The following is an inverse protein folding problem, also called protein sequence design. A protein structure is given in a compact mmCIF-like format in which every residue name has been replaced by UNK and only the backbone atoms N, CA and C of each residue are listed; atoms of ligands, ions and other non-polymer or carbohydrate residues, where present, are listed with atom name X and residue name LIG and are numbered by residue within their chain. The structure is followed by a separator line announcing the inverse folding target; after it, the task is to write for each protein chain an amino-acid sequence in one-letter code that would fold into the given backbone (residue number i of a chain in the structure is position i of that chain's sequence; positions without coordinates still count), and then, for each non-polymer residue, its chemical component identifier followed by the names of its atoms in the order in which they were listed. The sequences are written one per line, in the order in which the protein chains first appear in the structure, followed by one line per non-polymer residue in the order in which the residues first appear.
data_IF_247264628470
#
_entry.id   IF_247264628470
#
_cell.length_a   1.000
_cell.length_b   1.000
_cell.length_c   1.000
_cell.angle_alpha   90.00
_cell.angle_beta   90.00
_cell.angle_gamma   90.00
#
_symmetry.space_group_name_H-M   'P 1'
#
loop_
_entity.id
_entity.type
_entity.pdbx_description
1 polymer ?
#
# COMPACT_ATOMS: atom_id res chain seq x y z
N UNK A 1 -9.17 -9.44 -2.99
CA UNK A 1 -9.10 -9.99 -1.30
C UNK A 1 -7.86 -10.66 -1.17
N UNK A 2 -7.61 -10.54 -0.22
CA UNK A 2 -5.91 -11.29 0.45
C UNK A 2 -6.20 -12.87 0.40
N UNK A 3 -5.43 -13.51 0.16
CA UNK A 3 -5.03 -14.66 -0.60
C UNK A 3 -4.61 -15.87 1.26
N UNK A 4 -3.77 -14.89 1.37
CA UNK A 4 -2.71 -15.14 2.79
C UNK A 4 -2.04 -13.73 3.36
N UNK A 5 -1.96 -14.35 4.82
CA UNK A 5 -1.44 -12.80 5.66
C UNK A 5 -0.25 -13.87 6.61
N UNK A 6 1.08 -13.22 6.49
CA UNK A 6 2.42 -14.32 6.63
C UNK A 6 3.02 -12.75 8.12
N UNK A 7 3.33 -13.60 9.13
CA UNK A 7 4.11 -12.76 9.60
C UNK A 7 5.21 -13.30 9.88
N UNK A 8 6.66 -12.31 9.86
CA UNK A 8 7.60 -12.99 9.95
C UNK A 8 8.91 -12.32 10.12
N UNK A 9 10.24 -12.58 10.56
CA UNK A 9 10.98 -12.08 11.09
C UNK A 9 12.64 -12.62 10.16
N UNK A 10 13.11 -11.42 10.01
CA UNK A 10 14.48 -11.30 8.87
C UNK A 10 15.53 -11.19 9.78
N UNK A 11 16.28 -12.17 10.48
CA UNK A 11 17.44 -12.04 10.96
C UNK A 11 18.66 -12.45 9.93
N UNK A 12 19.55 -11.88 10.90
CA UNK A 12 20.82 -11.06 9.70
C UNK A 12 21.99 -12.10 9.73
N UNK A 13 21.73 -13.15 9.97
CA UNK A 13 22.55 -14.77 10.36
C UNK A 13 21.86 -15.24 9.32
N UNK A 14 20.48 -16.21 9.61
CA UNK A 14 19.36 -17.29 9.25
C UNK A 14 18.90 -16.78 8.03
N UNK A 15 18.55 -15.24 7.85
CA UNK A 15 17.58 -14.49 6.95
C UNK A 15 15.64 -15.10 7.27
N UNK A 16 15.07 -15.01 6.10
CA UNK A 16 13.78 -14.81 6.71
C UNK A 16 13.26 -15.86 7.58
N UNK A 17 12.23 -16.11 8.63
CA UNK A 17 11.75 -17.25 9.50
C UNK A 17 10.31 -16.72 9.50
N UNK A 18 9.63 -17.32 9.61
CA UNK A 18 7.72 -17.16 9.64
C UNK A 18 7.71 -17.24 11.29
N UNK A 19 7.01 -16.11 11.54
CA UNK A 19 6.45 -16.32 13.14
C UNK A 19 5.54 -17.01 13.14
N UNK A 20 4.39 -16.84 12.39
CA UNK A 20 3.10 -17.17 12.18
C UNK A 20 2.19 -17.06 10.57
N UNK A 21 1.81 -17.66 10.01
CA UNK A 21 0.99 -17.88 8.89
C UNK A 21 -0.29 -18.22 8.67
N UNK A 22 -1.15 -17.40 7.85
CA UNK A 22 -2.65 -17.62 7.41
C UNK A 22 -2.92 -17.98 6.20
N UNK A 23 -3.41 -18.88 5.54
CA UNK A 23 -3.80 -18.99 4.43
C UNK A 23 -4.96 -19.44 4.01
N UNK A 24 -6.28 -19.00 3.46
CA UNK A 24 -7.47 -19.27 2.85
C UNK A 24 -7.21 -20.65 2.24
N UNK A 25 -6.21 -21.35 1.83
CA UNK A 25 -6.11 -22.25 0.49
C UNK A 25 -4.70 -23.02 0.99
N UNK A 26 -4.49 -24.14 1.47
CA UNK A 26 -3.35 -24.35 1.54
C UNK A 26 -1.87 -24.58 0.35
N UNK A 27 -2.57 -24.59 -1.19
CA UNK A 27 -1.81 -24.07 -1.97
C UNK A 27 -1.30 -22.44 -2.62
N UNK A 28 -1.49 -21.72 -1.09
CA UNK A 28 -1.39 -20.33 -1.70
C UNK A 28 0.26 -20.12 -0.92
N UNK A 29 0.73 -21.00 -0.22
CA UNK A 29 1.93 -21.07 0.57
C UNK A 29 2.79 -19.96 -0.32
N UNK A 30 3.33 -18.75 0.73
CA UNK A 30 4.59 -17.99 0.04
C UNK A 30 6.18 -18.98 -0.31
N UNK A 31 6.47 -18.90 -1.54
CA UNK A 31 7.38 -19.08 -1.77
C UNK A 31 8.79 -18.79 -1.50
N UNK A 32 9.81 -19.81 -1.24
CA UNK A 32 10.55 -19.04 -0.11
C UNK A 32 11.85 -18.34 -0.72
N UNK A 33 11.68 -18.32 -2.35
CA UNK A 33 12.63 -17.32 -3.29
C UNK A 33 11.61 -15.81 -3.03
N UNK A 34 10.15 -15.35 -2.78
CA UNK A 34 9.65 -14.53 -2.56
C UNK A 34 10.12 -13.50 -0.83
N UNK A 35 10.31 -14.72 -0.15
CA UNK A 35 10.72 -13.86 1.44
C UNK A 35 12.16 -14.07 1.03
N UNK A 36 12.97 -14.77 0.27
CA UNK A 36 14.71 -14.29 0.15
C UNK A 36 14.79 -12.61 -0.64
N UNK A 37 13.61 -12.50 -1.50
CA UNK A 37 13.57 -11.23 -2.36
C UNK A 37 13.20 -9.91 -1.44
N UNK A 38 12.21 -10.28 -0.87
CA UNK A 38 11.77 -9.53 0.39
C UNK A 38 13.05 -8.91 1.69
N UNK A 39 14.40 -9.95 2.10
CA UNK A 39 15.08 -9.64 2.88
C UNK A 39 15.63 -9.19 2.25
N UNK A 40 16.42 -9.01 0.84
CA UNK A 40 16.78 -8.56 0.15
C UNK A 40 16.55 -6.85 0.19
N UNK A 41 15.71 -6.83 -0.61
CA UNK A 41 14.83 -5.49 -0.43
C UNK A 41 14.51 -4.72 1.06
N UNK A 42 13.75 -5.54 1.64
CA UNK A 42 13.92 -4.63 3.23
C UNK A 42 15.58 -4.57 4.13
N UNK A 43 16.39 -5.63 4.06
CA UNK A 43 17.41 -5.23 4.90
C UNK A 43 18.77 -4.49 4.09
N UNK A 44 18.93 -4.74 3.15
CA UNK A 44 19.81 -4.56 1.87
C UNK A 44 19.65 -3.35 1.27
N UNK A 45 18.71 -2.76 0.91
CA UNK A 45 17.89 -1.32 0.27
C UNK A 45 17.02 -0.78 1.27
N UNK A 46 16.79 -1.34 2.40
CA UNK A 46 16.23 -0.09 3.32
C UNK A 46 14.89 0.15 3.42
N UNK A 47 14.09 -0.85 2.48
CA UNK A 47 12.86 -0.32 1.85
C UNK A 47 11.91 -0.97 3.45
N UNK A 48 11.04 0.65 3.63
CA UNK A 48 9.49 -0.29 4.17
C UNK A 48 8.71 -1.07 3.95
N UNK A 49 8.45 -0.92 2.68
CA UNK A 49 6.91 -1.90 2.08
C UNK A 49 7.87 -2.46 0.45
N UNK A 50 7.69 -3.12 0.59
CA UNK A 50 7.91 -3.63 -0.75
C UNK A 50 6.62 -4.58 -1.45
N UNK A 51 6.60 -5.08 -2.85
CA UNK A 51 5.51 -5.20 -3.95
C UNK A 51 6.84 -6.50 -4.74
N UNK A 52 5.98 -7.57 -4.58
CA UNK A 52 6.76 -8.24 -5.90
C UNK A 52 5.81 -9.30 -6.25
N UNK A 53 5.54 -9.25 -7.81
CA UNK A 53 5.12 -10.11 -8.52
C UNK A 53 5.47 -11.43 -9.15
N UNK A 54 4.90 -12.63 -8.91
CA UNK A 54 5.38 -13.65 -9.56
C UNK A 54 3.94 -14.50 -9.74
N UNK A 55 4.09 -15.30 -11.51
CA UNK A 55 2.96 -15.43 -11.57
C UNK A 55 1.88 -14.61 -12.15
N UNK A 56 0.61 -14.87 -11.20
CA UNK A 56 -0.69 -14.22 -11.02
C UNK A 56 -0.48 -13.89 -9.62
N UNK A 57 -0.04 -13.53 -8.89
CA UNK A 57 0.12 -13.38 -7.39
C UNK A 57 1.23 -12.01 -7.38
N UNK A 58 0.21 -11.45 -6.74
CA UNK A 58 1.13 -9.86 -5.84
C UNK A 58 1.73 -10.20 -4.65
N UNK A 59 2.29 -10.30 -4.09
CA UNK A 59 3.61 -10.13 -2.87
C UNK A 59 3.80 -8.62 -2.22
N UNK A 60 3.05 -8.48 -1.26
CA UNK A 60 3.05 -6.73 -0.49
C UNK A 60 3.72 -7.45 0.97
N UNK A 61 5.03 -6.61 0.92
CA UNK A 61 5.31 -6.73 2.71
C UNK A 61 5.71 -5.37 3.26
N UNK A 62 5.16 -5.09 4.41
CA UNK A 62 5.52 -4.12 5.03
C UNK A 62 6.22 -4.39 6.52
N UNK A 63 7.47 -3.56 6.55
CA UNK A 63 7.92 -3.36 7.63
C UNK A 63 7.13 -2.90 8.75
N UNK A 64 6.74 -4.00 10.13
CA UNK A 64 6.34 -3.08 11.54
C UNK A 64 6.62 -2.58 12.21
N UNK A 65 6.37 -1.65 12.92
CA UNK A 65 7.00 -0.87 13.50
C UNK A 65 6.80 -1.80 15.23
N UNK A 66 7.46 -2.72 15.62
CA UNK A 66 7.32 -3.55 16.69
C UNK A 66 8.43 -2.61 18.13
N UNK A 67 8.52 -1.69 18.11
CA UNK A 67 9.54 -1.50 19.16
C UNK A 67 8.58 -1.63 21.00
N UNK A 68 7.40 -1.49 20.65
CA UNK A 68 6.34 -1.53 21.71
C UNK A 68 6.92 -3.17 22.64
N UNK A 69 7.15 -4.18 21.18
CA UNK A 69 7.89 -5.70 21.67
C UNK A 69 9.01 -5.68 22.23
N UNK A 70 10.10 -4.59 21.46
CA UNK A 70 11.44 -5.04 21.88
C UNK A 70 11.89 -6.08 20.44
N UNK A 71 10.81 -5.73 19.34
CA UNK A 71 12.12 -6.48 18.11
C UNK A 71 12.03 -5.60 17.05
N UNK A 72 12.73 -5.47 16.21
CA UNK A 72 13.24 -4.43 14.92
C UNK A 72 13.11 -5.06 14.00
N UNK A 73 13.37 -6.17 13.19
CA UNK A 73 12.65 -6.43 12.26
C UNK A 73 11.80 -7.77 11.59
N UNK A 74 10.75 -7.18 12.21
CA UNK A 74 9.43 -7.83 11.88
C UNK A 74 8.69 -7.14 10.59
N UNK A 75 7.73 -8.16 10.30
CA UNK A 75 7.20 -7.78 9.09
C UNK A 75 6.23 -8.25 8.68
N UNK A 76 5.31 -8.15 8.20
CA UNK A 76 3.80 -8.32 7.62
C UNK A 76 3.07 -8.87 6.29
N UNK A 77 3.27 -9.69 5.63
CA UNK A 77 3.28 -9.71 4.35
C UNK A 77 1.70 -10.41 3.99
N UNK A 78 1.35 -10.00 2.68
CA UNK A 78 -0.17 -10.57 2.00
C UNK A 78 0.33 -10.62 0.42
N UNK A 79 -0.45 -11.74 0.62
CA UNK A 79 -0.35 -12.62 -0.44
C UNK A 79 -2.03 -12.02 -1.37
N UNK A 80 -1.98 -11.33 -2.29
CA UNK A 80 -3.14 -10.54 -3.24
C UNK A 80 -2.85 -11.17 -4.46
N UNK A 81 -4.61 -11.12 -5.01
CA UNK A 81 -4.86 -11.33 -6.42
C UNK A 81 -4.28 -10.39 -7.73
N UNK A 82 -3.76 -10.33 -9.14
CA UNK A 82 -3.26 -9.86 -9.84
C UNK A 82 -5.20 -8.98 -9.69
N UNK A 83 -4.57 -7.52 -10.14
CA UNK A 83 -5.83 -6.62 -10.51
C UNK A 83 -6.22 -6.31 -8.83
N UNK A 84 -6.03 -6.64 -7.71
CA UNK A 84 -6.27 -5.88 -6.52
C UNK A 84 -5.66 -4.81 -6.19
N UNK A 85 -6.21 -3.76 -5.79
CA UNK A 85 -6.13 -2.62 -5.29
C UNK A 85 -5.51 -2.33 -4.26
N UNK A 86 -4.45 -2.46 -4.24
CA UNK A 86 -3.27 -2.47 -2.84
C UNK A 86 -3.67 -1.33 -1.96
N UNK A 87 -3.81 -0.06 -2.89
CA UNK A 87 -3.24 1.35 -1.98
C UNK A 87 -4.92 1.20 -1.15
N UNK A 88 -6.28 0.62 -1.35
CA UNK A 88 -7.08 1.15 -0.56
C UNK A 88 -6.87 -0.20 0.45
N UNK A 89 -6.39 -1.03 0.20
CA UNK A 89 -6.10 -2.47 1.21
C UNK A 89 -4.95 -2.28 2.29
N UNK A 90 -3.91 -0.59 2.20
CA UNK A 90 -3.08 0.10 2.88
C UNK A 90 -3.62 0.04 4.41
N UNK A 91 -4.50 0.56 4.28
CA UNK A 91 -5.39 1.15 5.68
C UNK A 91 -6.15 -0.06 6.24
N UNK A 92 -6.47 -0.97 5.46
CA UNK A 92 -7.00 -1.90 6.51
C UNK A 92 -5.54 -3.05 7.05
N UNK A 93 -4.48 -2.60 6.21
CA UNK A 93 -3.24 -3.97 7.09
C UNK A 93 -3.01 -2.69 8.06
N UNK A 94 -2.66 -1.74 7.50
CA UNK A 94 -2.25 -0.79 9.28
C UNK A 94 -2.93 -1.05 10.50
N UNK A 95 -4.30 -1.50 10.18
CA UNK A 95 -5.30 -1.75 11.21
C UNK A 95 -5.02 -3.11 11.81
N UNK A 96 -4.53 -4.32 10.79
CA UNK A 96 -3.72 -5.39 10.99
C UNK A 96 -2.94 -5.72 11.92
N UNK A 97 -1.98 -4.61 11.36
CA UNK A 97 -0.79 -4.70 12.01
C UNK A 97 -0.41 -4.31 13.36
N UNK A 98 -1.71 -3.33 13.40
CA UNK A 98 -1.80 -2.52 15.61
C UNK A 98 -2.37 -3.36 16.25
N UNK A 99 -3.23 -4.76 15.77
CA UNK A 99 -3.80 -5.85 16.04
C UNK A 99 -2.57 -6.71 16.43
N UNK A 100 -2.21 -7.04 15.47
CA UNK A 100 -1.07 -7.69 15.63
C UNK A 100 -0.07 -7.44 16.65
N UNK A 101 0.46 -6.19 16.71
CA UNK A 101 1.41 -5.78 17.58
C UNK A 101 0.86 -5.86 19.25
N UNK A 102 -0.18 -4.89 19.39
CA UNK A 102 -1.23 -5.21 20.42
C UNK A 102 -1.38 -6.52 21.23
N UNK A 103 -1.58 -7.54 20.41
CA UNK A 103 -1.82 -8.98 20.87
C UNK A 103 -0.43 -9.72 20.73
N UNK A 104 0.80 -9.13 20.61
CA UNK A 104 1.36 -10.16 19.75
C UNK A 104 1.90 -10.97 21.51
N UNK A 105 2.06 -12.28 20.14
CA UNK A 105 2.47 -13.26 21.32
C UNK A 105 3.48 -14.50 20.84
N UNK A 106 4.10 -14.78 21.85
CA UNK A 106 5.40 -16.42 21.24
C UNK A 106 4.83 -17.49 21.31
N UNK A 107 3.64 -17.47 21.11
CA UNK A 107 2.53 -18.91 20.95
C UNK A 107 1.81 -18.92 19.67
N UNK A 108 2.62 -19.43 18.81
CA UNK A 108 2.54 -19.35 17.32
C UNK A 108 1.00 -19.65 16.71
N UNK A 109 -0.24 -20.37 17.96
CA UNK A 109 -1.17 -21.02 17.56
C UNK A 109 -1.97 -19.43 17.87
N UNK A 110 -2.04 -18.65 19.05
CA UNK A 110 -2.08 -17.39 19.08
C UNK A 110 -2.25 -16.66 18.07
N UNK A 111 -0.89 -16.69 17.55
CA UNK A 111 -0.42 -15.51 16.39
C UNK A 111 -1.58 -15.65 15.04
N UNK A 112 -1.35 -17.10 14.87
CA UNK A 112 -2.23 -17.36 13.88
C UNK A 112 -4.19 -17.27 13.59
N UNK A 113 -4.32 -17.46 15.10
CA UNK A 113 -5.95 -16.94 15.22
C UNK A 113 -6.06 -15.72 15.26
N UNK A 114 -4.93 -14.25 15.25
CA UNK A 114 -4.83 -13.17 15.41
C UNK A 114 -4.73 -12.58 13.64
N UNK A 115 -4.14 -13.53 12.92
CA UNK A 115 -4.01 -13.63 11.39
C UNK A 115 -5.13 -13.23 10.36
N UNK A 116 -5.39 -14.59 11.28
CA UNK A 116 -6.99 -15.15 10.69
C UNK A 116 -7.94 -14.58 10.77
N UNK A 117 -8.13 -13.75 12.12
CA UNK A 117 -9.45 -12.72 12.13
C UNK A 117 -9.10 -11.37 11.66
N UNK A 118 -7.68 -11.46 11.26
CA UNK A 118 -7.27 -10.25 10.43
C UNK A 118 -7.71 -9.92 8.71
N UNK A 119 -7.90 -11.75 8.34
CA UNK A 119 -8.46 -11.75 7.01
C UNK A 119 -9.92 -11.60 6.91
N UNK A 120 -10.21 -12.56 7.51
CA UNK A 120 -11.48 -12.82 7.62
C UNK A 120 -12.10 -11.15 7.99
N UNK A 121 -11.80 -9.78 8.61
CA UNK A 121 -12.48 -8.79 8.86
C UNK A 121 -11.94 -7.69 7.11
N UNK A 122 -11.18 -7.90 6.45
CA UNK A 122 -11.12 -7.83 4.89
C UNK A 122 -12.03 -8.39 4.14
N UNK A 123 -11.97 -9.84 4.11
CA UNK A 123 -13.21 -10.24 3.47
C UNK A 123 -14.72 -9.90 3.80
N UNK A 124 -14.81 -9.44 5.15
CA UNK A 124 -16.52 -9.37 5.34
C UNK A 124 -16.31 -7.92 4.91
N UNK A 125 -15.83 -7.30 4.84
CA UNK A 125 -15.61 -6.00 4.39
C UNK A 125 -16.31 -5.86 2.95
N UNK A 126 -15.02 -6.69 2.20
CA UNK A 126 -15.59 -7.07 0.48
C UNK A 126 -16.85 -7.35 0.45
N UNK A 127 -17.54 -8.19 0.95
CA UNK A 127 -18.54 -8.87 1.14
C UNK A 127 -19.54 -7.85 1.24
N UNK A 128 -19.44 -7.13 2.59
CA UNK A 128 -20.64 -6.04 2.77
C UNK A 128 -20.63 -5.13 1.56
N UNK A 129 -19.62 -4.42 1.67
CA UNK A 129 -19.74 -3.34 0.27
C UNK A 129 -20.26 -4.12 -1.23
N UNK A 130 -20.11 -5.27 -1.26
CA UNK A 130 -20.77 -6.20 -3.09
C UNK A 130 -22.73 -6.65 -2.47
N UNK A 131 -22.32 -7.04 -1.37
CA UNK A 131 -23.97 -7.25 -0.87
C UNK A 131 -24.74 -6.63 0.21
N UNK A 132 -25.61 -5.71 -0.13
CA UNK A 132 -26.41 -4.68 0.79
C UNK A 132 -27.33 -5.67 1.55
N UNK A 133 -27.81 -6.76 1.20
CA UNK A 133 -28.17 -7.70 2.15
C UNK A 133 -27.73 -8.17 3.19
N UNK A 134 -26.39 -8.35 3.07
CA UNK A 134 -25.46 -8.57 4.26
C UNK A 134 -25.71 -7.51 5.62
N UNK A 135 -25.32 -5.99 4.85
CA UNK A 135 -25.45 -4.98 5.71
C UNK A 135 -26.76 -5.03 6.45
N UNK A 136 -27.74 -4.89 5.87
CA UNK A 136 -29.61 -5.28 6.02
C UNK A 136 -29.46 -5.92 6.94
N UNK A 137 -28.88 -7.33 6.91
CA UNK A 137 -29.23 -8.80 8.53
C UNK A 137 -28.60 -7.89 9.34
N UNK A 138 -27.72 -6.88 9.26
CA UNK A 138 -26.52 -6.97 10.49
C UNK A 138 -27.08 -6.01 11.14
N UNK A 139 -27.91 -4.98 10.14
CA UNK A 139 -28.75 -3.35 10.89
C UNK A 139 -30.32 -4.80 11.61
N UNK A 140 -30.60 -5.20 10.83
CA UNK A 140 -32.15 -5.69 11.35
C UNK A 140 -31.65 -6.12 12.87
N UNK A 141 -30.32 -7.21 13.26
CA UNK A 141 -30.17 -8.04 14.32
C UNK A 141 -29.89 -6.78 15.46
N UNK A 142 -28.86 -5.83 15.03
CA UNK A 142 -28.93 -4.69 15.74
C UNK A 142 -30.25 -3.88 16.32
N UNK A 143 -30.90 -3.87 15.36
CA UNK A 143 -32.07 -2.97 15.85
C UNK A 143 -33.27 -3.73 16.71
N UNK A 144 -32.75 -5.13 16.80
CA UNK A 144 -33.92 -6.39 17.49
C UNK A 144 -33.02 -6.25 18.70
N UNK A 145 -31.80 -6.13 19.16
CA UNK A 145 -31.14 -5.67 20.09
C UNK A 145 -31.48 -4.60 20.87
N UNK A 146 -31.90 -3.32 20.27
CA UNK A 146 -32.12 -2.15 20.79
C UNK A 146 -33.50 -2.15 20.87
N UNK A 147 -34.28 -2.90 20.33
CA UNK A 147 -35.81 -3.04 20.57
C UNK A 147 -36.13 -3.59 22.31
N UNK A 148 -35.13 -4.87 22.23
CA UNK A 148 -34.81 -5.59 23.27
C UNK A 148 -34.60 -4.89 24.99
N UNK A 149 -33.58 -3.91 24.28
CA UNK A 149 -33.07 -3.01 25.42
C UNK A 149 -33.93 -1.52 25.59
N UNK A 150 -35.16 -1.67 25.47
CA UNK A 150 -36.12 -0.58 25.19
C UNK A 150 -35.85 0.42 24.57
N UNK A 151 -34.59 1.25 23.50
CA UNK A 151 -34.44 2.12 22.81
C UNK A 151 -35.24 2.42 21.50
N UNK A 152 -36.64 2.19 21.61
CA UNK A 152 -37.21 2.30 20.64
C UNK A 152 -37.36 3.56 19.63
N UNK A 153 -37.09 4.50 19.77
CA UNK A 153 -36.54 5.45 18.98
C UNK A 153 -35.61 5.10 18.08
N UNK A 154 -34.06 5.08 18.84
CA UNK A 154 -32.83 4.68 18.21
C UNK A 154 -33.31 3.30 16.83
N UNK A 155 -33.99 2.65 17.29
CA UNK A 155 -34.10 0.89 17.05
C UNK A 155 -34.84 1.84 15.41
N UNK A 156 -36.24 2.39 15.55
CA UNK A 156 -37.13 2.82 14.58
C UNK A 156 -35.90 3.72 13.68
N UNK A 157 -35.68 4.55 13.92
CA UNK A 157 -34.60 5.45 13.17
C UNK A 157 -33.61 4.56 12.67
N UNK A 158 -32.75 3.54 12.86
CA UNK A 158 -31.99 2.20 12.19
C UNK A 158 -33.00 1.42 11.21
N UNK A 159 -34.08 0.88 11.48
CA UNK A 159 -34.85 0.52 10.58
C UNK A 159 -35.77 1.44 9.62
N UNK A 160 -36.04 2.61 9.54
CA UNK A 160 -35.97 3.85 8.47
C UNK A 160 -34.71 3.81 7.65
N UNK A 161 -33.45 3.70 8.14
CA UNK A 161 -32.26 3.73 7.55
C UNK A 161 -31.91 2.43 6.64
N UNK A 162 -32.26 1.21 7.10
CA UNK A 162 -31.93 -0.06 6.99
C UNK A 162 -32.72 -0.53 5.62
N UNK A 163 -33.78 0.04 5.34
CA UNK A 163 -34.40 -0.04 3.99
C UNK A 163 -33.68 0.62 2.70
N UNK A 164 -33.30 1.86 2.92
CA UNK A 164 -33.00 2.35 1.58
C UNK A 164 -31.41 2.33 1.72
N UNK A 165 -30.31 2.69 2.43
CA UNK A 165 -29.87 3.22 2.78
C UNK A 165 -27.84 2.10 2.33
N UNK A 166 -28.83 0.83 2.37
CA UNK A 166 -27.50 -0.16 2.23
C UNK A 166 -27.18 -0.45 0.37
N UNK A 167 -28.49 -0.37 0.29
CA UNK A 167 -28.61 -0.32 -1.53
C UNK A 167 -28.24 0.85 -1.92
N UNK A 168 -28.41 2.04 -1.57
CA UNK A 168 -28.00 3.51 -2.02
C UNK A 168 -26.23 3.59 -1.61
N UNK A 169 -25.57 2.65 -0.77
CA UNK A 169 -24.05 2.45 -0.16
C UNK A 169 -23.63 2.04 -1.42
N UNK A 170 -23.88 0.41 -2.19
CA UNK A 170 -23.31 -0.15 -3.00
C UNK A 170 -23.67 0.45 -4.19
N UNK A 171 -24.86 1.03 -4.44
CA UNK A 171 -25.11 1.66 -6.06
C UNK A 171 -23.92 2.95 -6.13
N UNK A 172 -23.69 3.98 -4.72
CA UNK A 172 -22.69 4.62 -5.27
C UNK A 172 -21.24 3.99 -4.94
N UNK A 173 -20.99 3.48 -4.59
CA UNK A 173 -19.16 2.53 -4.67
C UNK A 173 -19.32 2.23 -6.15
N UNK A 174 -20.19 1.50 -6.77
CA UNK A 174 -20.14 0.88 -8.00
C UNK A 174 -19.72 1.99 -9.01
N UNK A 175 -20.70 3.11 -8.85
CA UNK A 175 -20.18 4.70 -9.57
C UNK A 175 -18.99 5.04 -9.28
N UNK A 176 -18.80 5.42 -7.98
CA UNK A 176 -17.11 5.63 -7.97
C UNK A 176 -15.71 4.77 -8.52
N UNK A 177 -16.10 3.52 -8.18
CA UNK A 177 -15.58 2.37 -9.69
C UNK A 177 -15.21 2.81 -10.65
N UNK A 178 -16.25 2.99 -11.56
CA UNK A 178 -16.90 3.45 -12.91
C UNK A 178 -16.12 4.47 -13.29
N UNK A 179 -16.18 5.52 -12.12
CA UNK A 179 -15.55 6.65 -12.77
C UNK A 179 -13.58 6.67 -12.16
N UNK A 180 -13.68 5.67 -11.49
CA UNK A 180 -11.91 5.42 -11.23
C UNK A 180 -11.24 4.66 -12.28
N UNK A 181 -12.42 3.57 -13.29
CA UNK A 181 -11.66 3.24 -14.61
C UNK A 181 -12.08 4.05 -15.35
N UNK A 182 -12.55 4.72 -15.87
CA UNK A 182 -12.65 5.88 -16.14
C UNK A 182 -11.57 6.97 -16.24
N UNK A 183 -10.64 6.93 -15.20
CA UNK A 183 -9.85 7.82 -14.67
C UNK A 183 -10.37 9.28 -14.70
N UNK A 184 -12.02 9.50 -14.10
CA UNK A 184 -12.33 10.56 -13.66
C UNK A 184 -12.20 10.32 -11.92
N UNK A 185 -10.67 10.94 -11.69
CA UNK A 185 -10.71 10.71 -9.96
C UNK A 185 -11.33 11.55 -8.99
N UNK A 186 -11.16 13.19 -9.70
CA UNK A 186 -12.20 13.86 -9.06
C UNK A 186 -14.00 13.63 -8.65
N UNK A 187 -14.34 12.86 -9.75
CA UNK A 187 -15.77 12.52 -9.45
C UNK A 187 -15.72 11.27 -9.03
N UNK A 188 -14.57 10.10 -8.91
CA UNK A 188 -14.21 8.78 -8.02
C UNK A 188 -14.37 9.57 -7.01
N UNK A 189 -13.39 10.42 -6.34
CA UNK A 189 -13.58 10.47 -4.91
C UNK A 189 -14.78 11.32 -4.19
N UNK A 190 -15.73 12.13 -4.85
CA UNK A 190 -17.00 12.69 -4.58
C UNK A 190 -17.91 11.69 -4.13
N UNK A 191 -18.28 10.71 -4.86
CA UNK A 191 -18.49 9.28 -5.13
C UNK A 191 -18.37 8.27 -3.73
N UNK A 192 -16.69 8.28 -3.91
CA UNK A 192 -16.55 7.17 -2.57
C UNK A 192 -16.59 8.19 -1.27
N UNK A 193 -16.28 9.66 -1.33
CA UNK A 193 -16.70 10.40 0.38
C UNK A 193 -18.27 9.89 0.22
N UNK A 194 -19.21 10.54 -0.22
CA UNK A 194 -21.08 10.56 -0.24
C UNK A 194 -20.93 8.71 -0.11
N UNK A 195 -20.45 7.73 -0.55
CA UNK A 195 -20.46 6.17 -0.25
C UNK A 195 -20.41 5.95 1.48
N UNK A 196 -19.36 6.79 2.03
CA UNK A 196 -18.46 7.49 3.34
C UNK A 196 -19.42 7.59 4.37
N UNK A 197 -20.05 8.61 3.36
CA UNK A 197 -21.39 9.26 4.53
C UNK A 197 -22.59 8.31 4.93
N UNK A 198 -22.86 7.84 3.95
CA UNK A 198 -23.88 6.77 4.15
C UNK A 198 -23.99 5.66 4.71
N UNK A 199 -22.22 4.82 5.12
CA UNK A 199 -21.84 4.35 5.99
C UNK A 199 -22.15 4.32 7.32
N UNK A 200 -21.44 5.92 7.78
CA UNK A 200 -21.54 6.71 8.83
C UNK A 200 -22.79 6.58 9.36
N UNK A 201 -23.92 7.21 8.20
CA UNK A 201 -25.41 6.57 9.13
C UNK A 201 -25.77 5.70 9.39
N UNK A 202 -25.28 4.21 8.79
CA UNK A 202 -26.11 3.21 9.44
C UNK A 202 -24.72 2.34 10.51
N UNK A 203 -23.95 3.14 10.87
CA UNK A 203 -23.01 3.13 12.14
C UNK A 203 -21.93 1.71 11.40
N UNK A 204 -21.68 1.70 10.29
CA UNK A 204 -20.41 0.88 9.72
C UNK A 204 -19.18 1.83 9.60
N UNK A 205 -18.49 1.96 10.75
CA UNK A 205 -17.82 2.95 10.63
C UNK A 205 -16.25 2.19 9.77
N UNK A 206 -16.01 0.74 9.98
CA UNK A 206 -14.95 0.27 8.99
C UNK A 206 -15.28 0.55 7.38
N UNK A 207 -16.32 0.29 7.08
CA UNK A 207 -16.49 0.92 5.69
C UNK A 207 -16.56 2.04 5.33
N UNK A 208 -16.71 3.07 6.46
CA UNK A 208 -17.01 4.67 6.37
C UNK A 208 -14.90 5.09 5.91
N UNK A 209 -14.31 4.33 6.90
CA UNK A 209 -12.93 4.46 7.13
C UNK A 209 -12.46 4.28 5.81
N UNK A 210 -12.95 3.10 5.55
CA UNK A 210 -12.15 2.76 4.35
C UNK A 210 -12.54 3.58 2.77
N UNK A 211 -13.35 3.32 2.87
CA UNK A 211 -14.18 4.12 1.67
C UNK A 211 -13.81 5.74 1.69
N UNK A 212 -13.74 6.45 2.80
CA UNK A 212 -12.74 7.86 2.82
C UNK A 212 -11.37 7.90 2.41
N UNK A 213 -10.43 6.67 3.10
CA UNK A 213 -9.38 6.68 2.79
C UNK A 213 -9.30 6.69 1.59
N UNK A 214 -10.07 5.39 0.60
CA UNK A 214 -9.78 5.15 -0.67
C UNK A 214 -10.17 6.54 -1.60
N UNK A 215 -11.17 7.52 -0.99
CA UNK A 215 -11.82 8.31 -1.78
C UNK A 215 -10.67 9.74 -1.82
N UNK A 216 -9.97 9.83 -0.49
CA UNK A 216 -8.94 10.62 -0.68
C UNK A 216 -7.88 10.38 -1.22
N UNK A 217 -7.49 8.87 -1.13
CA UNK A 217 -6.23 8.53 -2.28
C UNK A 217 -6.89 8.22 -3.55
N UNK A 218 -7.44 8.34 -3.73
CA UNK A 218 -7.79 8.48 -5.55
C UNK A 218 -8.10 10.05 -6.23
N UNK A 219 -8.51 10.81 -4.96
CA UNK A 219 -8.52 12.32 -5.15
C UNK A 219 -7.18 13.09 -4.67
N UNK A 220 -6.13 12.40 -5.12
CA UNK A 220 -4.43 12.83 -5.26
C UNK A 220 -4.24 12.71 -6.63
N UNK A 221 -4.43 11.78 -6.94
CA UNK A 221 -4.06 11.33 -8.69
C UNK A 221 -4.10 12.13 -9.21
N UNK A 222 -4.59 13.22 -9.71
CA UNK A 222 -4.51 14.52 -10.65
C UNK A 222 -3.34 14.91 -10.49
N UNK A 223 -3.11 15.70 -9.07
CA UNK A 223 -2.00 16.43 -8.63
C UNK A 223 -0.61 15.37 -8.67
N UNK A 224 -0.69 14.34 -8.44
CA UNK A 224 0.60 13.39 -9.18
C UNK A 224 0.67 13.11 -10.11
N UNK A 225 -0.08 13.13 -11.03
CA UNK A 225 -0.06 12.89 -12.59
C UNK A 225 0.64 14.41 -13.09
N UNK A 226 0.06 15.10 -12.40
CA UNK A 226 0.76 16.73 -13.07
C UNK A 226 2.25 16.74 -12.40
N UNK A 227 2.78 16.52 -11.47
CA UNK A 227 3.57 16.62 -10.76
C UNK A 227 5.01 15.74 -11.53
N UNK A 228 4.38 14.72 -12.19
CA UNK A 228 5.33 13.53 -12.61
C UNK A 228 5.02 14.19 -14.18
N UNK A 229 4.29 14.93 -14.97
CA UNK A 229 4.51 15.21 -15.88
C UNK A 229 5.61 16.87 -15.92
N UNK A 230 5.87 17.17 -14.96
CA UNK A 230 6.82 18.25 -14.72
C UNK A 230 8.31 17.73 -14.54
N UNK A 231 8.30 16.45 -13.48
CA UNK A 231 9.54 15.72 -12.79
C UNK A 231 9.98 15.18 -14.50
N UNK A 232 9.10 14.85 -15.49
CA UNK A 232 9.48 13.76 -16.92
C UNK A 232 10.47 15.32 -17.10
N UNK A 233 9.71 16.32 -17.60
CA UNK A 233 10.30 17.53 -18.14
C UNK A 233 11.69 17.69 -17.77
N UNK A 234 11.79 18.09 -16.16
CA UNK A 234 12.74 18.17 -15.36
C UNK A 234 13.96 17.40 -15.99
N UNK A 235 13.18 16.22 -15.90
CA UNK A 235 14.66 14.96 -15.99
C UNK A 235 15.19 15.13 -17.83
N UNK A 236 14.42 15.13 -18.73
CA UNK A 236 14.36 15.57 -20.07
C UNK A 236 15.56 16.67 -20.10
N UNK A 237 15.14 17.81 -19.71
CA UNK A 237 16.26 18.80 -19.54
C UNK A 237 17.83 18.76 -19.31
N UNK A 238 17.49 17.72 -17.84
CA UNK A 238 19.03 17.55 -17.47
C UNK A 238 19.87 16.83 -18.38
N UNK A 239 18.65 15.45 -19.16
CA UNK A 239 19.50 14.70 -19.88
C UNK A 239 19.77 15.07 -21.56
N UNK A 240 19.70 15.93 -21.56
CA UNK A 240 19.77 16.79 -22.54
C UNK A 240 20.52 17.60 -22.93
N UNK A 241 21.09 18.24 -21.29
CA UNK A 241 22.23 18.94 -21.06
C UNK A 241 23.66 18.23 -20.85
N UNK A 242 22.90 16.67 -20.58
CA UNK A 242 24.43 15.65 -19.58
C UNK A 242 24.76 15.40 -21.33
N UNK A 243 24.36 15.35 -22.76
CA UNK A 243 24.73 14.96 -24.03
C UNK A 243 25.78 16.35 -24.56
N UNK A 244 25.51 17.40 -23.91
CA UNK A 244 26.87 18.38 -24.46
C UNK A 244 28.29 18.18 -23.00
N UNK A 245 28.59 17.33 -22.48
CA UNK A 245 29.76 16.71 -21.60
C UNK A 245 29.55 17.70 -20.36
N UNK A 246 28.59 18.06 -20.11
CA UNK A 246 27.99 18.17 -18.57
C UNK A 246 28.00 17.02 -17.68
N UNK A 247 28.91 16.59 -17.39
CA UNK A 247 29.25 15.13 -16.59
C UNK A 247 28.49 15.11 -14.66
N UNK A 248 28.91 16.16 -14.41
CA UNK A 248 28.61 17.01 -12.89
C UNK A 248 26.51 16.96 -13.04
N UNK A 249 26.16 16.57 -13.60
CA UNK A 249 24.89 16.73 -13.62
C UNK A 249 24.12 15.84 -13.41
N UNK A 250 25.19 14.76 -13.60
CA UNK A 250 24.28 13.23 -13.08
C UNK A 250 23.67 13.40 -11.74
N UNK A 251 24.34 14.06 -10.61
CA UNK A 251 23.85 14.02 -9.18
C UNK A 251 22.44 14.69 -9.37
N UNK A 252 21.89 15.50 -10.03
CA UNK A 252 20.42 16.20 -10.27
C UNK A 252 19.43 15.45 -10.55
N UNK A 253 19.97 14.46 -11.42
CA UNK A 253 18.76 13.28 -11.80
C UNK A 253 18.22 12.08 -10.40
N UNK A 254 19.02 12.64 -9.34
CA UNK A 254 18.33 11.29 -8.19
C UNK A 254 17.08 12.20 -7.69
N UNK A 255 17.17 12.99 -7.15
CA UNK A 255 16.03 13.93 -6.12
C UNK A 255 14.84 13.45 -7.09
N UNK A 256 14.85 14.10 -8.61
CA UNK A 256 13.27 13.85 -9.64
C UNK A 256 13.17 12.84 -9.51
N UNK A 257 13.89 11.44 -9.98
CA UNK A 257 13.94 9.78 -10.24
C UNK A 257 13.11 9.71 -9.13
N UNK A 258 14.02 10.22 -7.56
CA UNK A 258 13.14 9.30 -6.43
C UNK A 258 11.90 9.97 -6.00
N UNK A 259 11.25 10.90 -6.26
CA UNK A 259 10.48 11.42 -6.52
C UNK A 259 9.10 10.79 -7.23
N UNK A 260 9.75 10.76 -8.71
CA UNK A 260 9.27 9.52 -9.31
C UNK A 260 8.57 8.30 -9.55
N UNK A 261 9.59 7.69 -8.25
CA UNK A 261 9.64 6.50 -7.68
C UNK A 261 8.21 6.42 -6.78
N UNK A 262 8.19 7.29 -5.90
CA UNK A 262 7.25 7.84 -4.57
C UNK A 262 5.97 7.68 -5.27
N UNK A 263 5.88 7.97 -6.16
CA UNK A 263 4.52 8.93 -7.43
C UNK A 263 4.21 7.33 -8.36
N UNK A 264 4.84 7.09 -8.84
CA UNK A 264 4.68 5.22 -9.22
C UNK A 264 4.37 4.51 -8.50
N UNK A 265 4.59 4.70 -7.20
CA UNK A 265 4.54 3.56 -6.01
C UNK A 265 2.95 4.44 -5.85
N UNK A 266 2.33 5.11 -5.40
CA UNK A 266 1.42 5.59 -5.29
C UNK A 266 0.02 5.42 -6.28
N UNK A 267 0.79 5.13 -7.67
CA UNK A 267 0.29 5.07 -8.72
C UNK A 267 0.02 3.70 -9.14
N UNK A 268 0.40 2.71 -7.93
CA UNK A 268 0.46 1.73 -8.63
C UNK A 268 1.13 0.97 -9.58
N UNK A 269 2.50 1.64 -10.75
CA UNK A 269 2.69 1.55 -11.38
C UNK A 269 4.28 0.74 -11.44
N UNK A 270 3.86 -0.64 -11.01
CA UNK A 270 5.19 -1.42 -10.50
C UNK A 270 6.17 -1.61 -11.50
N UNK A 271 5.75 -1.90 -12.69
CA UNK A 271 6.95 -1.89 -14.28
C UNK A 271 7.64 -0.65 -13.86
N UNK A 272 7.22 0.75 -13.87
CA UNK A 272 7.58 1.75 -14.26
C UNK A 272 8.45 1.94 -12.83
N UNK A 273 8.11 1.87 -11.43
CA UNK A 273 8.71 1.46 -10.43
C UNK A 273 10.20 1.06 -10.64
N UNK A 274 10.01 -0.12 -11.27
CA UNK A 274 11.49 -1.16 -11.30
C UNK A 274 12.38 -0.37 -12.51
N UNK A 275 11.42 0.39 -13.69
CA UNK A 275 12.79 1.00 -14.46
C UNK A 275 12.82 2.18 -13.81
N UNK A 276 12.31 3.04 -13.23
CA UNK A 276 12.87 4.08 -12.45
C UNK A 276 14.31 3.71 -11.39
N UNK A 277 13.96 2.75 -11.06
CA UNK A 277 15.01 2.11 -10.09
C UNK A 277 16.58 1.80 -10.61
N UNK A 278 16.38 1.23 -11.91
CA UNK A 278 17.36 0.49 -12.66
C UNK A 278 18.22 2.54 -13.37
N UNK A 279 17.23 3.20 -13.86
CA UNK A 279 17.88 4.54 -13.67
C UNK A 279 18.37 5.03 -12.68
N UNK A 280 17.96 5.39 -11.93
CA UNK A 280 18.25 5.65 -10.51
C UNK A 280 19.48 5.18 -9.96
N UNK A 281 19.85 3.95 -9.77
CA UNK A 281 20.70 3.11 -9.98
C UNK A 281 22.34 3.73 -10.64
N UNK A 282 21.62 3.56 -12.00
CA UNK A 282 22.65 4.26 -13.14
C UNK A 282 23.12 5.76 -13.26
N UNK A 283 22.41 6.84 -12.57
CA UNK A 283 22.47 7.61 -12.04
C UNK A 283 23.70 8.20 -11.35
N UNK A 284 23.30 6.75 -10.15
CA UNK A 284 24.04 7.15 -8.79
C UNK A 284 25.90 6.18 -9.19
N UNK A 285 25.52 5.92 -10.27
CA UNK A 285 27.32 4.83 -10.52
C UNK A 285 27.85 6.04 -11.30
N UNK A 286 26.67 6.70 -12.50
CA UNK A 286 27.62 7.49 -13.26
C UNK A 286 28.17 9.22 -12.36
N UNK A 287 27.58 9.34 -11.32
CA UNK A 287 27.94 10.65 -10.62
C UNK A 287 28.91 9.87 -9.93
N UNK A 288 29.37 8.58 -9.03
CA UNK A 288 30.45 8.52 -8.92
C UNK A 288 31.76 8.49 -9.98
N UNK A 289 31.47 8.36 -11.01
CA UNK A 289 32.63 8.15 -11.94
C UNK A 289 32.53 9.78 -12.38
N UNK A 290 31.65 10.21 -12.61
CA UNK A 290 32.41 12.30 -12.76
C UNK A 290 33.31 12.70 -11.74
N UNK A 291 32.76 11.60 -10.40
CA UNK A 291 33.71 12.35 -9.41
C UNK A 291 35.07 12.36 -9.56
N UNK A 292 35.05 10.82 -9.71
CA UNK A 292 36.66 10.07 -9.63
C UNK A 292 37.03 10.84 -10.88
N UNK A 293 36.79 10.96 -12.39
CA UNK A 293 37.50 11.92 -13.63
C UNK A 293 37.61 13.11 -12.80
N UNK A 294 36.60 13.91 -11.93
CA UNK A 294 36.98 15.57 -11.62
C UNK A 294 38.17 15.53 -10.67
N UNK A 295 38.03 14.34 -9.94
CA UNK A 295 39.46 14.16 -8.89
C UNK A 295 40.85 14.09 -9.66
N UNK A 296 40.35 13.14 -10.84
CA UNK A 296 41.73 13.33 -11.86
C UNK A 296 42.16 14.33 -12.56
N UNK A 297 41.19 15.26 -13.09
CA UNK A 297 41.78 16.34 -13.79
C UNK A 297 42.12 17.08 -12.58
N UNK A 298 41.98 17.31 -11.28
CA UNK A 298 42.19 18.30 -10.35
C UNK A 298 43.97 17.97 -10.06
N UNK A 299 44.08 16.89 -10.01
CA UNK A 299 45.57 16.53 -10.05
C UNK A 299 46.37 16.39 -11.57
N UNK A 300 45.95 16.19 -12.44
CA UNK A 300 46.89 16.90 -13.82
C UNK A 300 46.88 18.16 -13.39
N UNK A 301 46.09 19.03 -13.22
CA UNK A 301 45.94 20.93 -12.73
C UNK A 301 47.56 21.11 -12.05
N UNK A 302 46.88 19.71 -10.70
CA UNK A 302 48.13 20.31 -9.83
C UNK A 302 49.52 19.64 -10.00
N UNK A 303 49.52 19.03 -11.13
CA UNK A 303 50.78 18.55 -11.44
C UNK A 303 51.40 19.31 -12.42
N UNK A 304 50.91 19.83 -13.65
CA UNK A 304 51.04 20.52 -14.57
C UNK A 304 52.19 21.83 -13.91
N UNK A 305 50.76 22.64 -13.01
CA UNK A 305 51.28 23.60 -12.40
C UNK A 305 52.88 24.03 -11.55
N UNK A 306 53.17 22.29 -11.26
CA UNK A 306 54.86 22.19 -10.54
C UNK A 306 55.96 21.78 -11.38
N UNK A 307 55.62 21.85 -12.54
CA UNK A 307 56.43 22.12 -14.10
C UNK A 307 56.55 23.20 -14.16
#
# INVERSE_FOLDING_TARGET
MPRAIILYEIDQSFGPNILADYYLKQDDKIPTTVLKEFSEKHVKKGYSDVTIRKDENRFYSNKVNAESINKENIYLSFILQEGEDLISLKSLFENIETKVIQNYSTDKNKMVEILKNGINSILSLGQKLQEPKIIKDILNERTKKMLDENLLQEARELIDLGEDVPEKLADEVKVAEEFLKNKEYRKAKKSFLKASELAVLIQEEEIASFLRNKGEHVGRFPDLLKERDSLNKEIEKITGELEGNRLYLYDLLIDPIDRLIEISNNLEEEELTGELMKFKNNAKRATRFADDLKGLDNKIKENFTKI
#
